data_IF_728342608260
#
_entry.id   IF_728342608260
#
_cell.length_a   1.000
_cell.length_b   1.000
_cell.length_c   1.000
_cell.angle_alpha   90.00
_cell.angle_beta   90.00
_cell.angle_gamma   90.00
#
_symmetry.space_group_name_H-M   'P 1'
#
loop_
_entity.id
_entity.type
_entity.pdbx_description
1 polymer ?
#
# COMPACT_ATOMS: atom_id res chain seq x y z
N UNK A 1 5.13 24.01 -27.13
CA UNK A 1 5.20 24.54 -25.78
C UNK A 1 3.83 23.74 -25.15
N UNK A 2 3.91 22.84 -23.49
CA UNK A 2 3.15 21.89 -23.91
C UNK A 2 2.52 22.25 -22.54
N UNK A 3 1.22 22.19 -22.47
CA UNK A 3 0.33 22.37 -21.07
C UNK A 3 0.23 21.27 -19.92
N UNK A 4 1.89 20.77 -19.59
CA UNK A 4 2.35 19.76 -18.86
C UNK A 4 2.01 20.46 -16.58
N UNK A 5 1.77 21.58 -16.59
CA UNK A 5 2.12 21.79 -15.46
C UNK A 5 0.58 21.75 -14.69
N UNK A 6 -0.41 22.59 -15.76
CA UNK A 6 -1.88 22.95 -15.08
C UNK A 6 -2.26 21.50 -14.05
N UNK A 7 -2.55 20.56 -14.44
CA UNK A 7 -3.33 19.40 -13.80
C UNK A 7 -2.83 18.58 -12.44
N UNK A 8 -1.20 18.90 -12.60
CA UNK A 8 -0.73 18.30 -11.34
C UNK A 8 -0.84 19.57 -10.01
N UNK A 9 -1.42 20.99 -10.32
CA UNK A 9 -1.49 21.66 -9.81
C UNK A 9 -3.20 22.03 -9.02
N UNK A 10 -4.05 21.70 -10.42
CA UNK A 10 -5.46 21.42 -9.72
C UNK A 10 -5.78 20.65 -8.82
N UNK A 11 -5.06 19.26 -8.48
CA UNK A 11 -5.13 18.21 -7.60
C UNK A 11 -4.75 18.58 -6.24
N UNK A 12 -3.96 19.76 -6.18
CA UNK A 12 -3.63 19.74 -4.84
C UNK A 12 -4.67 20.45 -4.23
N UNK A 13 -5.32 21.35 -4.84
CA UNK A 13 -6.53 22.66 -4.18
C UNK A 13 -8.10 21.54 -3.84
N UNK A 14 -7.85 20.16 -4.81
CA UNK A 14 -8.68 19.52 -4.89
C UNK A 14 -9.08 19.24 -2.99
N UNK A 15 -10.57 19.18 -2.75
CA UNK A 15 -11.11 18.87 -1.31
C UNK A 15 -12.03 17.74 -1.78
N UNK A 16 -11.81 16.62 -0.80
CA UNK A 16 -13.01 15.51 -0.35
C UNK A 16 -14.17 15.49 0.71
N UNK A 17 -15.30 15.17 0.34
CA UNK A 17 -16.08 15.15 1.91
C UNK A 17 -16.30 13.84 2.30
N UNK A 18 -16.29 12.80 1.02
CA UNK A 18 -16.34 11.61 1.53
C UNK A 18 -15.56 11.08 0.59
N UNK A 19 -15.48 9.58 1.00
CA UNK A 19 -14.54 8.46 0.47
C UNK A 19 -14.85 8.20 -1.09
N UNK A 20 -16.21 8.05 -1.08
CA UNK A 20 -16.80 7.37 -2.46
C UNK A 20 -15.75 8.89 -3.31
N UNK A 21 -16.73 10.17 -3.00
CA UNK A 21 -15.79 10.77 -4.12
C UNK A 21 -14.39 11.07 -4.56
N UNK A 22 -13.61 10.33 -3.43
CA UNK A 22 -12.31 10.27 -3.64
C UNK A 22 -11.70 8.91 -4.43
N UNK A 23 -12.61 7.98 -4.17
CA UNK A 23 -12.49 6.56 -5.05
C UNK A 23 -12.56 6.63 -6.25
N UNK A 24 -13.63 8.02 -6.78
CA UNK A 24 -14.28 7.64 -7.90
C UNK A 24 -13.08 8.44 -9.02
N UNK A 25 -12.78 9.46 -8.25
CA UNK A 25 -11.30 10.25 -9.11
C UNK A 25 -10.00 9.75 -9.07
N UNK A 26 -10.02 8.50 -7.98
CA UNK A 26 -8.37 7.94 -7.66
C UNK A 26 -8.55 6.83 -9.04
N UNK A 27 -10.06 6.16 -9.28
CA UNK A 27 -10.10 5.38 -10.08
C UNK A 27 -10.16 5.92 -11.64
N UNK A 28 -10.23 6.94 -12.12
CA UNK A 28 -10.00 7.62 -13.31
C UNK A 28 -8.45 8.29 -13.32
N UNK A 29 -7.64 7.97 -12.25
CA UNK A 29 -6.25 9.17 -12.00
C UNK A 29 -5.07 8.29 -13.60
N UNK A 30 -4.64 9.20 -14.07
CA UNK A 30 -3.76 8.99 -15.51
C UNK A 30 -2.54 9.96 -14.89
N UNK A 31 -1.94 10.11 -13.76
CA UNK A 31 -1.61 11.32 -13.50
C UNK A 31 0.38 10.86 -13.68
N UNK A 32 0.56 9.60 -13.62
CA UNK A 32 1.58 8.79 -14.05
C UNK A 32 2.44 9.10 -15.72
N UNK A 33 0.66 8.40 -16.45
CA UNK A 33 0.72 8.18 -17.70
C UNK A 33 0.74 9.92 -17.97
N UNK A 34 0.96 10.94 -18.00
CA UNK A 34 0.40 12.12 -18.25
C UNK A 34 1.85 12.67 -18.08
N UNK A 35 2.56 12.56 -16.91
CA UNK A 35 4.27 12.52 -16.66
C UNK A 35 5.03 11.46 -17.35
N UNK A 36 4.74 11.06 -18.74
CA UNK A 36 5.13 10.38 -19.50
C UNK A 36 5.94 8.78 -18.60
N UNK A 37 5.34 8.45 -17.77
CA UNK A 37 5.60 6.68 -16.87
C UNK A 37 4.86 5.69 -17.74
N UNK A 38 5.35 4.58 -18.03
CA UNK A 38 5.03 3.63 -18.32
C UNK A 38 3.91 2.76 -17.46
N UNK A 39 2.44 3.00 -17.79
CA UNK A 39 1.57 2.25 -16.76
C UNK A 39 0.51 1.54 -17.74
N UNK A 40 0.83 -0.26 -16.86
CA UNK A 40 -0.20 -1.02 -17.44
C UNK A 40 -1.23 -1.47 -17.10
N UNK A 41 -1.58 -0.85 -16.05
CA UNK A 41 -2.81 -0.94 -15.27
C UNK A 41 -3.58 0.29 -15.27
N UNK A 42 -4.88 0.70 -15.08
CA UNK A 42 -5.60 1.68 -13.75
C UNK A 42 -5.66 1.33 -12.50
N UNK A 43 -5.37 2.68 -11.50
CA UNK A 43 -5.55 2.45 -10.15
C UNK A 43 -6.32 1.37 -9.73
N UNK A 44 -5.54 0.62 -8.35
CA UNK A 44 -6.18 -0.90 -8.07
C UNK A 44 -6.06 0.06 -6.62
N UNK A 45 -7.29 -0.52 -5.23
CA UNK A 45 -7.13 -0.48 -4.36
C UNK A 45 -8.76 -1.04 -4.25
N UNK A 46 -8.67 -1.29 -2.78
CA UNK A 46 -10.30 -1.68 -2.43
C UNK A 46 -10.54 -1.58 -0.71
N UNK A 47 -11.66 -1.46 -0.49
CA UNK A 47 -12.06 -1.37 0.76
C UNK A 47 -13.43 0.30 0.70
N UNK A 48 -13.75 0.03 1.83
CA UNK A 48 -14.95 1.15 2.55
C UNK A 48 -14.93 2.01 3.14
N UNK A 49 -16.41 2.81 3.54
CA UNK A 49 -16.06 3.94 4.72
C UNK A 49 -16.30 2.64 5.63
N UNK A 50 -15.81 3.05 7.06
CA UNK A 50 -16.16 2.14 8.49
C UNK A 50 -14.71 1.32 8.53
N UNK A 51 -14.14 1.04 7.74
CA UNK A 51 -12.74 0.10 7.77
C UNK A 51 -12.14 1.19 8.93
N UNK A 52 -11.55 0.16 9.69
CA UNK A 52 -10.32 0.95 10.76
C UNK A 52 -8.99 0.22 10.34
N UNK A 53 -9.08 -0.46 9.61
CA UNK A 53 -7.52 -0.89 9.27
C UNK A 53 -6.80 -0.67 7.58
N UNK A 54 -6.00 -0.29 7.80
CA UNK A 54 -5.39 0.22 6.10
C UNK A 54 -4.18 -0.66 5.72
N UNK A 55 -4.22 -1.31 4.69
CA UNK A 55 -3.50 -2.18 4.94
C UNK A 55 -2.40 -1.04 3.29
N UNK A 56 -0.70 -0.85 3.38
CA UNK A 56 -0.55 -0.04 2.25
C UNK A 56 0.77 -1.12 2.01
N UNK A 57 0.33 -1.29 0.59
CA UNK A 57 1.50 -2.48 -0.14
C UNK A 57 2.54 -1.27 -1.10
N UNK A 58 3.32 -1.52 -1.73
CA UNK A 58 4.36 -0.72 -2.71
C UNK A 58 3.83 -0.21 -3.85
N UNK A 59 2.74 -1.65 -4.98
CA UNK A 59 2.32 -1.43 -6.00
C UNK A 59 1.76 -2.60 -6.30
N UNK A 60 0.83 -2.70 -7.08
CA UNK A 60 0.07 -4.13 -8.27
C UNK A 60 0.95 -4.60 -8.71
N UNK A 61 0.81 -6.05 -8.12
CA UNK A 61 1.39 -6.94 -8.99
C UNK A 61 0.52 -7.11 -10.82
N UNK A 62 1.33 -8.27 -11.72
CA UNK A 62 0.54 -7.96 -13.06
C UNK A 62 -0.84 -8.25 -12.53
N UNK A 63 -1.02 -9.44 -12.37
CA UNK A 63 -2.62 -9.78 -11.65
C UNK A 63 -3.48 -9.19 -10.79
N UNK A 64 -3.22 -8.08 -9.84
CA UNK A 64 -3.62 -7.29 -9.41
C UNK A 64 -4.57 -5.92 -10.74
N UNK A 65 -3.36 -5.79 -11.42
CA UNK A 65 -3.83 -4.75 -12.68
C UNK A 65 -4.57 -5.37 -13.31
N UNK A 66 -4.84 -6.63 -13.45
CA UNK A 66 -5.49 -7.12 -15.09
C UNK A 66 -6.79 -6.87 -14.01
N UNK A 67 -7.26 -7.99 -12.81
CA UNK A 67 -8.11 -7.56 -12.05
C UNK A 67 -9.00 -6.88 -11.46
N UNK A 68 -7.96 -5.44 -11.20
CA UNK A 68 -8.43 -4.55 -10.82
C UNK A 68 -8.40 -4.75 -8.78
N UNK A 69 -7.86 -5.49 -8.69
CA UNK A 69 -8.27 -5.93 -6.89
C UNK A 69 -7.01 -6.17 -6.46
N UNK A 70 -6.46 -5.98 -4.97
CA UNK A 70 -5.41 -5.53 -4.43
C UNK A 70 -5.10 -6.81 -4.18
N UNK A 71 -3.52 -7.29 -3.64
CA UNK A 71 -3.36 -8.80 -3.39
C UNK A 71 -4.10 -10.17 -3.47
N UNK A 72 -4.20 -9.85 -5.11
CA UNK A 72 -4.70 -11.43 -5.68
C UNK A 72 -3.74 -12.34 -5.49
N UNK A 73 -2.25 -12.00 -6.09
CA UNK A 73 -1.53 -12.73 -6.05
C UNK A 73 -1.26 -13.31 -5.06
N UNK A 74 0.27 -14.29 -5.08
CA UNK A 74 1.22 -15.49 -4.72
C UNK A 74 1.61 -14.22 -3.30
N UNK A 75 1.90 -12.91 -2.99
CA UNK A 75 2.13 -12.28 -2.31
C UNK A 75 0.96 -12.29 -0.83
N UNK A 76 -0.35 -11.92 -1.83
CA UNK A 76 -1.44 -11.39 -1.01
C UNK A 76 -1.51 -13.00 -0.36
N UNK A 77 -1.95 -13.99 -0.81
CA UNK A 77 -2.38 -15.67 -0.95
C UNK A 77 -1.12 -15.70 0.71
N UNK A 78 0.03 -15.38 0.69
CA UNK A 78 1.13 -15.52 1.72
C UNK A 78 0.55 -14.82 3.04
N UNK A 79 0.03 -13.05 2.79
CA UNK A 79 0.47 -12.46 3.38
C UNK A 79 -1.21 -12.68 4.31
N UNK A 80 -2.23 -13.44 4.01
CA UNK A 80 -3.59 -13.86 4.81
C UNK A 80 -3.21 -14.95 5.19
N UNK A 81 -2.31 -16.04 5.07
CA UNK A 81 -1.77 -16.79 6.15
C UNK A 81 -0.66 -16.28 6.73
N UNK A 82 -0.46 -15.20 7.21
CA UNK A 82 0.30 -14.90 7.94
C UNK A 82 -0.46 -13.95 9.07
N UNK A 83 -1.76 -13.38 8.42
CA UNK A 83 -2.68 -13.20 9.04
C UNK A 83 -3.35 -13.63 9.62
N UNK A 84 -3.72 -15.31 9.45
CA UNK A 84 -4.45 -15.94 10.03
C UNK A 84 -6.06 -15.36 9.43
N UNK A 85 -6.27 -15.11 7.96
CA UNK A 85 -6.83 -14.48 7.43
C UNK A 85 -7.70 -14.73 6.09
N UNK A 86 -9.02 -15.72 5.94
CA UNK A 86 -9.53 -15.81 4.91
C UNK A 86 -9.45 -14.45 3.96
N UNK A 87 -9.54 -14.87 2.72
CA UNK A 87 -10.16 -13.91 1.61
C UNK A 87 -11.36 -12.57 1.97
N UNK A 88 -12.33 -13.26 2.58
CA UNK A 88 -13.42 -12.31 3.01
C UNK A 88 -13.31 -11.74 4.02
N UNK A 89 -12.87 -11.97 5.08
CA UNK A 89 -12.41 -11.52 6.63
C UNK A 89 -11.03 -10.97 5.94
N UNK A 90 -9.98 -10.80 5.20
CA UNK A 90 -9.24 -10.02 4.69
C UNK A 90 -9.80 -8.61 3.96
N UNK A 91 -10.91 -8.51 2.81
CA UNK A 91 -11.24 -7.75 2.64
C UNK A 91 -12.55 -7.08 3.34
N UNK A 92 -13.12 -7.37 3.99
CA UNK A 92 -13.70 -6.58 4.97
C UNK A 92 -13.07 -5.89 6.12
N UNK A 93 -11.98 -6.87 6.61
CA UNK A 93 -11.10 -6.01 7.62
C UNK A 93 -9.99 -4.73 6.95
N UNK A 94 -9.86 -4.71 5.96
CA UNK A 94 -8.77 -3.89 5.41
C UNK A 94 -9.01 -3.09 4.28
N UNK A 95 -8.97 -2.01 4.52
CA UNK A 95 -8.64 -1.01 3.21
C UNK A 95 -7.26 -1.24 2.41
N UNK A 96 -7.07 -1.84 1.52
CA UNK A 96 -6.01 -1.89 1.06
C UNK A 96 -5.64 -1.39 -0.32
N UNK A 97 -4.47 -0.82 -0.15
CA UNK A 97 -3.66 0.39 -1.05
C UNK A 97 -2.36 0.12 -0.88
N UNK A 98 -1.93 0.98 -2.02
CA UNK A 98 -0.46 1.51 -2.18
C UNK A 98 0.44 1.98 -2.62
N UNK A 99 1.36 2.49 -2.35
CA UNK A 99 2.22 3.84 -2.19
C UNK A 99 2.27 4.04 -4.04
N UNK A 100 1.95 3.25 -5.13
CA UNK A 100 1.50 3.42 -6.00
C UNK A 100 0.40 2.65 -6.72
N UNK A 101 -0.81 3.11 -7.48
CA UNK A 101 -2.01 2.47 -7.33
C UNK A 101 -2.31 1.97 -8.95
N UNK A 102 -1.11 2.16 -9.61
CA UNK A 102 -1.65 1.47 -10.85
C UNK A 102 -0.24 0.51 -11.27
N UNK A 103 -0.43 -0.89 -11.72
CA UNK A 103 0.92 -1.64 -11.89
C UNK A 103 1.74 -1.22 -13.03
N UNK A 104 3.43 -0.75 -12.42
CA UNK A 104 4.26 -0.11 -13.16
C UNK A 104 4.63 -0.72 -14.16
N UNK A 105 4.68 -2.15 -14.39
CA UNK A 105 4.80 -2.89 -15.92
C UNK A 105 5.90 -3.70 -15.16
N UNK A 106 6.66 -4.39 -15.87
CA UNK A 106 8.30 -5.27 -15.81
C UNK A 106 9.39 -4.35 -15.43
N UNK A 107 9.76 -5.00 -15.15
CA UNK A 107 11.72 -4.57 -15.51
C UNK A 107 11.97 -4.51 -16.21
N UNK A 108 13.22 -3.72 -16.92
CA UNK A 108 13.21 -4.17 -18.30
C UNK A 108 14.73 -4.89 -18.07
N UNK A 109 15.23 -5.41 -16.99
CA UNK A 109 16.33 -6.27 -17.02
C UNK A 109 15.74 -7.69 -16.74
N UNK A 110 14.05 -8.07 -17.24
CA UNK A 110 13.52 -9.02 -17.53
C UNK A 110 12.88 -9.84 -16.29
N UNK A 111 13.64 -8.90 -14.40
CA UNK A 111 13.63 -10.29 -13.36
C UNK A 111 12.61 -9.41 -12.20
N UNK A 112 11.25 -9.82 -12.86
CA UNK A 112 9.97 -9.25 -11.69
C UNK A 112 9.49 -7.95 -12.36
N UNK A 113 8.80 -6.96 -11.39
CA UNK A 113 8.10 -6.16 -11.50
C UNK A 113 9.06 -4.50 -11.60
N UNK A 114 8.43 -3.47 -12.32
CA UNK A 114 9.40 -2.40 -12.09
C UNK A 114 9.12 -2.13 -10.49
N UNK A 115 10.37 -1.33 -10.42
CA UNK A 115 10.03 -0.33 -9.05
C UNK A 115 9.38 1.31 -9.40
N UNK A 116 8.33 1.20 -9.11
CA UNK A 116 7.88 2.74 -9.15
C UNK A 116 9.13 3.88 -9.00
N UNK A 117 9.47 5.07 -9.67
CA UNK A 117 10.44 5.76 -9.62
C UNK A 117 9.77 6.89 -8.31
N UNK A 118 10.67 7.43 -7.64
CA UNK A 118 10.02 8.98 -6.61
C UNK A 118 9.05 9.73 -6.98
N UNK A 119 9.27 10.23 -8.38
CA UNK A 119 8.43 10.93 -8.68
C UNK A 119 6.92 10.34 -9.14
N UNK A 120 6.76 9.12 -9.37
CA UNK A 120 5.33 8.27 -9.08
C UNK A 120 5.27 8.18 -8.19
N UNK A 121 5.96 7.60 -6.87
CA UNK A 121 5.15 7.91 -5.81
C UNK A 121 5.10 9.48 -5.13
N UNK A 122 5.62 10.00 -5.31
CA UNK A 122 4.98 12.03 -5.27
C UNK A 122 3.81 11.76 -6.07
N UNK A 123 3.65 11.87 -6.98
CA UNK A 123 2.54 11.53 -7.97
C UNK A 123 1.21 11.35 -7.39
N UNK A 124 1.30 9.58 -6.43
CA UNK A 124 0.16 9.61 -6.44
C UNK A 124 -0.12 9.73 -4.36
N UNK A 125 1.29 10.32 -3.87
CA UNK A 125 1.22 10.47 -1.99
C UNK A 125 -0.27 10.67 -1.81
N UNK A 126 -0.58 11.87 -2.72
CA UNK A 126 -2.23 12.84 -2.58
C UNK A 126 -3.55 11.70 -2.41
N UNK A 127 -3.28 10.55 -3.02
CA UNK A 127 -4.73 9.69 -3.18
C UNK A 127 -4.28 9.09 -1.22
N UNK A 128 -3.22 8.29 -1.28
CA UNK A 128 -2.65 8.15 0.34
C UNK A 128 -3.32 8.93 1.42
N UNK A 129 -2.58 10.57 1.34
CA UNK A 129 -3.08 11.38 2.53
C UNK A 129 -4.47 11.48 2.46
N UNK A 130 -4.94 11.98 1.52
CA UNK A 130 -6.78 11.89 1.51
C UNK A 130 -7.75 10.90 2.26
N UNK A 131 -7.68 9.76 1.38
CA UNK A 131 -7.06 7.81 2.11
C UNK A 131 -7.53 8.47 3.67
N UNK A 132 -6.41 8.43 4.27
CA UNK A 132 -6.23 8.48 6.05
C UNK A 132 -6.94 9.41 6.34
N UNK A 133 -6.81 10.32 5.68
CA UNK A 133 -7.32 11.78 6.17
C UNK A 133 -9.22 11.47 6.40
N UNK A 134 -9.72 10.77 5.87
CA UNK A 134 -11.58 10.16 5.30
C UNK A 134 -11.45 9.29 6.09
N UNK A 135 -10.78 7.90 6.43
CA UNK A 135 -10.75 6.50 6.69
C UNK A 135 -10.32 6.75 8.45
N UNK A 136 -9.63 7.60 8.68
CA UNK A 136 -9.02 7.60 10.41
C UNK A 136 -8.70 6.78 10.92
N UNK A 137 -7.78 5.81 9.99
CA UNK A 137 -7.72 4.30 10.62
C UNK A 137 -6.94 4.10 11.92
N UNK A 138 -7.04 3.47 12.77
CA UNK A 138 -6.44 3.01 14.11
C UNK A 138 -5.42 2.11 13.82
N UNK A 139 -5.42 0.98 12.76
CA UNK A 139 -4.12 0.16 12.44
C UNK A 139 -3.67 1.02 11.08
N UNK A 140 -2.31 0.94 10.97
CA UNK A 140 -1.76 0.96 9.16
C UNK A 140 -0.50 -0.43 9.42
N UNK A 141 -1.19 -1.40 8.33
CA UNK A 141 -0.32 -2.43 8.44
C UNK A 141 0.71 -1.73 6.83
N UNK A 142 2.16 -1.54 7.13
CA UNK A 142 2.24 -1.30 5.63
C UNK A 142 3.23 -2.90 5.38
N UNK A 143 3.65 -3.11 3.94
CA UNK A 143 3.96 -4.65 3.83
C UNK A 143 5.08 -4.28 2.78
N UNK A 144 6.26 -4.16 3.25
CA UNK A 144 7.46 -4.37 2.78
C UNK A 144 8.13 -2.86 2.80
N UNK A 145 9.43 -2.68 2.51
CA UNK A 145 9.92 -1.55 2.87
C UNK A 145 9.90 -0.20 2.27
N UNK A 146 9.31 -0.55 1.47
CA UNK A 146 9.07 1.08 0.10
C UNK A 146 7.44 1.36 1.19
N UNK A 147 6.52 0.71 1.31
CA UNK A 147 5.58 0.87 1.90
C UNK A 147 5.59 1.65 3.56
N UNK A 148 6.99 1.14 4.17
CA UNK A 148 7.31 1.23 5.36
C UNK A 148 8.42 2.77 5.63
N UNK A 149 8.77 2.80 4.68
CA UNK A 149 9.53 4.26 4.10
C UNK A 149 9.16 5.40 3.84
N UNK A 150 7.66 4.83 3.21
CA UNK A 150 6.70 5.93 2.83
C UNK A 150 6.17 6.84 3.98
N UNK A 151 5.49 6.18 5.02
CA UNK A 151 5.25 6.54 5.90
C UNK A 151 6.32 6.76 7.43
N UNK A 152 7.74 5.84 7.65
CA UNK A 152 7.81 6.39 8.85
C UNK A 152 9.06 7.14 8.54
N UNK A 153 9.60 7.07 7.03
CA UNK A 153 11.14 7.09 6.59
C UNK A 153 12.21 6.10 6.99
N UNK A 154 11.91 4.80 7.52
CA UNK A 154 12.74 3.96 7.52
C UNK A 154 13.53 3.77 6.42
N UNK A 155 15.07 3.22 6.61
CA UNK A 155 16.28 2.62 5.58
C UNK A 155 16.07 1.50 5.09
N UNK A 156 15.42 0.55 6.48
CA UNK A 156 15.71 -0.44 6.50
C UNK A 156 14.85 -1.61 6.97
N UNK A 157 14.67 -2.63 6.52
CA UNK A 157 13.26 -3.60 7.81
C UNK A 157 13.90 -3.52 8.95
N UNK A 158 15.37 -4.11 9.10
CA UNK A 158 15.99 -4.00 10.13
C UNK A 158 15.29 -3.05 11.39
N UNK A 159 15.03 -1.83 11.16
CA UNK A 159 14.87 -0.78 11.71
C UNK A 159 13.29 -0.81 12.09
N UNK A 160 12.44 -1.73 11.81
CA UNK A 160 11.21 -0.95 11.70
C UNK A 160 10.47 -2.52 12.08
N UNK A 161 10.54 -3.77 11.63
CA UNK A 161 9.84 -5.21 11.69
C UNK A 161 9.85 -5.76 13.41
N UNK A 162 8.81 -5.94 14.08
CA UNK A 162 8.43 -6.01 14.90
C UNK A 162 8.29 -5.21 15.64
N UNK A 163 8.39 -3.64 15.42
CA UNK A 163 7.42 -2.75 16.61
C UNK A 163 6.45 -2.04 16.21
N UNK A 164 6.13 -1.68 17.12
CA UNK A 164 5.00 -0.58 16.59
C UNK A 164 5.22 0.72 16.28
N UNK A 165 5.00 1.81 15.36
CA UNK A 165 5.02 2.87 15.60
C UNK A 165 3.64 4.14 15.35
N UNK A 166 3.85 5.06 15.33
CA UNK A 166 2.35 6.09 15.70
C UNK A 166 2.34 7.13 13.98
N UNK A 167 1.64 7.27 13.68
CA UNK A 167 0.70 8.22 12.14
C UNK A 167 -0.14 8.97 12.64
N UNK A 168 -0.31 10.09 12.73
CA UNK A 168 -1.53 10.61 12.64
C UNK A 168 -2.69 9.64 13.74
N UNK A 169 -2.08 9.67 15.30
CA UNK A 169 -3.14 8.66 15.89
C UNK A 169 -3.60 6.90 15.56
N UNK A 170 -2.43 6.92 14.26
CA UNK A 170 -2.68 5.45 14.07
C UNK A 170 -1.40 4.64 14.92
N UNK A 171 -1.98 3.63 15.11
CA UNK A 171 -0.75 2.48 15.02
C UNK A 171 -0.34 1.93 13.82
N UNK A 172 1.07 1.91 13.34
CA UNK A 172 1.79 1.78 11.99
C UNK A 172 2.55 0.46 12.59
N UNK A 173 2.23 -0.99 11.71
CA UNK A 173 3.19 -2.01 11.91
C UNK A 173 3.34 -2.48 10.65
N UNK A 174 4.80 -2.37 10.73
CA UNK A 174 5.32 -2.79 9.33
C UNK A 174 5.29 -3.79 9.44
N UNK A 175 5.84 -4.88 8.09
CA UNK A 175 5.30 -6.25 7.82
C UNK A 175 6.49 -6.59 6.98
N UNK A 176 7.44 -7.05 6.71
CA UNK A 176 8.33 -7.43 5.52
C UNK A 176 7.62 -8.08 4.05
N UNK A 177 7.96 -7.77 3.03
CA UNK A 177 7.16 -8.42 1.63
C UNK A 177 6.91 -9.86 1.74
N UNK A 178 5.60 -10.56 1.76
CA UNK A 178 5.32 -12.04 1.64
C UNK A 178 5.77 -12.79 0.44
N UNK A 179 6.43 -12.16 -0.84
CA UNK A 179 7.12 -13.02 -1.59
C UNK A 179 8.49 -13.61 -1.42
N UNK A 180 8.27 -14.53 -2.05
CA UNK A 180 9.34 -15.52 -1.48
C UNK A 180 11.31 -15.07 -2.18
N UNK A 181 11.24 -13.89 -2.85
CA UNK A 181 12.35 -13.20 -3.57
C UNK A 181 13.32 -12.43 -2.10
N UNK A 182 12.62 -12.34 -1.10
CA UNK A 182 13.27 -11.30 -0.27
C UNK A 182 14.00 -12.49 0.74
N UNK A 183 15.55 -12.67 0.56
CA UNK A 183 16.27 -13.46 1.40
C UNK A 183 15.96 -12.93 3.00
N UNK A 184 15.84 -11.86 3.50
CA UNK A 184 15.48 -11.27 4.52
C UNK A 184 14.65 -12.24 5.77
N UNK A 185 13.57 -13.02 5.50
CA UNK A 185 13.59 -13.87 6.07
C UNK A 185 14.17 -15.24 5.97
N UNK A 186 15.06 -15.63 5.53
CA UNK A 186 15.72 -16.76 6.23
C UNK A 186 17.11 -16.72 7.30
N UNK A 187 17.06 -15.39 7.74
CA UNK A 187 17.74 -15.53 8.89
C UNK A 187 16.66 -15.36 10.11
N UNK A 188 17.10 -16.41 11.12
CA UNK A 188 16.25 -16.77 12.33
C UNK A 188 15.57 -15.39 13.43
N UNK A 189 16.56 -14.49 13.09
CA UNK A 189 16.31 -13.31 13.91
C UNK A 189 15.04 -12.56 13.21
N UNK A 190 14.89 -13.01 12.00
CA UNK A 190 13.87 -11.77 11.25
C UNK A 190 12.35 -12.65 11.01
N UNK A 191 12.79 -14.05 11.49
CA UNK A 191 11.34 -14.85 11.54
C UNK A 191 10.91 -14.55 12.59
N UNK A 192 11.76 -13.86 14.28
CA UNK A 192 11.05 -14.41 15.40
C UNK A 192 10.45 -12.52 15.26
N UNK A 193 10.86 -11.47 14.42
CA UNK A 193 10.54 -10.45 14.33
C UNK A 193 9.30 -10.29 13.56
N UNK A 194 9.08 -10.92 12.60
CA UNK A 194 7.91 -11.40 12.15
C UNK A 194 6.91 -12.14 12.64
N UNK A 195 7.15 -12.78 13.12
CA UNK A 195 6.20 -13.10 14.40
C UNK A 195 5.57 -11.90 15.66
N UNK A 196 6.81 -11.64 16.26
CA UNK A 196 6.09 -10.46 16.82
C UNK A 196 5.44 -9.49 16.00
N UNK A 197 5.88 -8.77 15.26
CA UNK A 197 5.01 -7.71 14.23
C UNK A 197 3.35 -8.40 14.22
N UNK A 198 3.34 -9.74 13.70
CA UNK A 198 1.93 -10.67 13.60
C UNK A 198 1.15 -10.33 14.89
N UNK A 199 1.98 -10.49 15.82
CA UNK A 199 0.91 -10.52 17.09
C UNK A 199 0.53 -9.28 17.22
N UNK A 200 1.43 -7.80 16.84
CA UNK A 200 1.11 -6.72 17.38
C UNK A 200 -0.02 -6.46 16.02
N UNK A 201 0.11 -6.85 15.10
CA UNK A 201 -1.02 -6.76 14.50
C UNK A 201 -2.41 -7.35 15.03
N UNK A 202 -2.66 -8.70 15.37
CA UNK A 202 -3.52 -9.15 15.64
C UNK A 202 -4.44 -8.58 17.22
N UNK A 203 -3.56 -8.05 17.98
CA UNK A 203 -3.62 -6.93 19.00
C UNK A 203 -4.33 -6.04 18.93
N UNK A 204 -4.15 -5.35 17.97
CA UNK A 204 -4.66 -4.06 17.37
C UNK A 204 -6.20 -4.37 16.30
N UNK A 205 -6.13 -5.15 15.63
CA UNK A 205 -7.54 -6.11 15.37
C UNK A 205 -8.18 -6.04 16.54
N UNK A 206 -8.34 -7.21 17.19
CA UNK A 206 -8.95 -7.18 18.25
C UNK A 206 -9.53 -5.91 19.08
N UNK A 207 -8.64 -5.30 19.59
CA UNK A 207 -8.87 -3.92 20.46
C UNK A 207 -9.72 -3.15 19.03
N UNK A 208 -10.08 -3.31 18.26
CA UNK A 208 -10.50 -2.33 16.90
C UNK A 208 -12.37 -2.87 16.63
N UNK A 209 -12.37 -4.07 17.09
CA UNK A 209 -13.56 -4.61 17.16
C UNK A 209 -14.87 -4.22 18.50
#
# INVERSE_FOLDING_TARGET
>A
MVRHGRLALTRRDSTYSSLAALQRENAACRACAEAGYPLESLPVFEGGAGQRAYLLGQAPGVLEGEQRRPWRGRAGQALRRWLELDEEVFYSTFYCASVTRCYPGRASSGGGDRVPARREQELCAFWREWELRLLRPQLIVTVGLRAARSLLGVRGLDECIGSSFEHEGAAVIPLPHPSGVSRWLNMPVNQRRLTDALALVRTQLHAST
#
